data_IF_311856551118
#
_entry.id   IF_311856551118
#
_cell.length_a   1.000
_cell.length_b   1.000
_cell.length_c   1.000
_cell.angle_alpha   90.00
_cell.angle_beta   90.00
_cell.angle_gamma   90.00
#
_symmetry.space_group_name_H-M   'P 1'
#
loop_
_entity.id
_entity.type
_entity.pdbx_description
1 polymer ?
#
# COMPACT_ATOMS: atom_id res chain seq x y z
N UNK A 1 -6.57 -19.41 60.62
CA UNK A 1 -6.63 -19.83 59.50
C UNK A 1 -7.28 -19.89 58.39
N UNK A 2 -8.06 -18.75 58.45
CA UNK A 2 -9.15 -18.69 57.04
C UNK A 2 -8.28 -17.32 56.53
N UNK A 3 -7.39 -16.45 56.99
CA UNK A 3 -6.41 -15.61 56.08
C UNK A 3 -5.63 -16.25 55.37
N UNK A 4 -4.88 -17.06 55.93
CA UNK A 4 -4.02 -18.15 54.75
C UNK A 4 -4.63 -18.65 53.59
N UNK A 5 -5.81 -19.08 53.74
CA UNK A 5 -6.69 -19.92 52.36
C UNK A 5 -6.86 -18.67 51.26
N UNK A 6 -6.69 -17.37 51.66
CA UNK A 6 -7.41 -16.66 50.92
C UNK A 6 -6.18 -16.03 49.65
N UNK A 7 -5.05 -16.35 50.46
CA UNK A 7 -3.66 -15.48 49.96
C UNK A 7 -3.22 -17.13 48.85
N UNK A 8 -3.86 -17.81 49.27
CA UNK A 8 -2.97 -19.13 48.42
C UNK A 8 -4.18 -19.51 46.97
N UNK A 9 -5.54 -19.12 47.33
CA UNK A 9 -6.20 -18.86 46.00
C UNK A 9 -6.34 -17.81 45.16
N UNK A 10 -5.49 -16.55 45.64
CA UNK A 10 -5.00 -15.70 45.11
C UNK A 10 -4.02 -15.83 44.03
N UNK A 11 -2.86 -16.93 44.58
CA UNK A 11 -1.60 -17.32 44.18
C UNK A 11 -2.03 -18.08 43.03
N UNK A 12 -2.81 -18.94 43.01
CA UNK A 12 -3.24 -19.85 42.23
C UNK A 12 -3.82 -19.58 41.17
N UNK A 13 -4.97 -18.40 40.94
CA UNK A 13 -5.70 -17.49 40.04
C UNK A 13 -4.59 -16.98 39.17
N UNK A 14 -3.69 -16.24 39.53
CA UNK A 14 -2.67 -15.84 39.25
C UNK A 14 -1.19 -16.42 38.18
N UNK A 15 -1.31 -17.49 38.59
CA UNK A 15 -0.72 -18.84 37.97
C UNK A 15 -1.38 -18.98 37.04
N UNK A 16 -2.59 -19.20 37.34
CA UNK A 16 -3.43 -19.92 35.44
C UNK A 16 -3.56 -18.31 34.60
N UNK A 17 -3.02 -17.42 34.93
CA UNK A 17 -3.31 -16.50 34.08
C UNK A 17 -1.83 -16.28 33.43
N UNK A 18 -1.24 -16.37 33.79
CA UNK A 18 0.17 -16.61 33.31
C UNK A 18 0.76 -17.76 31.82
N UNK A 19 0.10 -18.84 31.87
CA UNK A 19 0.23 -20.23 31.28
C UNK A 19 -0.40 -20.41 30.05
N UNK A 20 -1.38 -19.18 29.72
CA UNK A 20 -2.13 -18.76 28.35
C UNK A 20 -1.57 -17.87 27.44
N UNK A 21 -0.49 -17.77 27.14
CA UNK A 21 0.40 -16.86 26.46
C UNK A 21 2.05 -17.66 25.82
N UNK A 22 1.57 -19.29 25.64
CA UNK A 22 1.93 -19.58 24.47
C UNK A 22 1.44 -19.86 22.77
N UNK A 23 2.37 -17.95 22.81
CA UNK A 23 2.09 -18.03 20.69
C UNK A 23 2.02 -19.18 20.65
N UNK A 24 1.25 -20.07 20.07
CA UNK A 24 1.21 -20.93 18.81
C UNK A 24 2.21 -20.45 17.11
N UNK A 25 3.23 -20.72 17.57
CA UNK A 25 3.83 -20.36 16.06
C UNK A 25 3.59 -21.60 14.76
N UNK A 26 2.32 -20.32 14.19
CA UNK A 26 1.55 -21.16 12.79
C UNK A 26 2.92 -20.99 12.01
N UNK A 27 2.89 -22.27 11.20
CA UNK A 27 3.33 -22.88 9.93
C UNK A 27 3.05 -22.27 8.69
N UNK A 28 2.82 -21.49 7.75
CA UNK A 28 2.11 -21.10 6.68
C UNK A 28 2.93 -21.79 5.39
N UNK A 29 2.56 -22.40 4.28
CA UNK A 29 2.86 -22.64 3.09
C UNK A 29 2.03 -22.04 2.00
N UNK A 30 2.74 -20.89 1.48
CA UNK A 30 1.88 -19.96 0.68
C UNK A 30 2.56 -20.37 -0.86
N UNK A 31 1.46 -20.24 -1.69
CA UNK A 31 1.47 -19.78 -3.03
C UNK A 31 1.57 -18.10 -3.47
N UNK A 32 1.80 -17.55 -4.25
CA UNK A 32 1.31 -16.16 -4.02
C UNK A 32 0.01 -15.72 -4.23
N UNK A 33 -0.84 -16.23 -5.10
CA UNK A 33 -2.49 -16.26 -4.98
C UNK A 33 -2.69 -16.50 -3.10
N UNK A 34 -2.03 -17.54 -2.62
CA UNK A 34 -2.29 -17.50 -0.63
C UNK A 34 -1.67 -16.16 -0.33
N UNK A 35 -0.79 -15.61 -0.65
CA UNK A 35 0.09 -14.53 -0.18
C UNK A 35 -0.46 -12.64 -0.82
N UNK A 36 -1.36 -12.87 -1.70
CA UNK A 36 -1.93 -12.03 -1.82
C UNK A 36 -3.30 -11.97 -1.31
N UNK A 37 -3.87 -13.02 -0.85
CA UNK A 37 -4.93 -13.38 -0.47
C UNK A 37 -4.89 -12.70 1.00
N UNK A 38 -4.09 -13.33 1.32
CA UNK A 38 -3.64 -13.19 2.98
C UNK A 38 -3.14 -11.49 2.72
N UNK A 39 -2.79 -10.81 2.47
CA UNK A 39 -1.78 -9.19 2.69
C UNK A 39 -3.71 -8.64 2.09
N UNK A 40 -4.32 -8.82 1.74
CA UNK A 40 -5.52 -7.88 0.90
C UNK A 40 -6.51 -7.85 2.56
N UNK A 41 -6.51 -9.39 3.10
CA UNK A 41 -7.20 -9.84 4.40
C UNK A 41 -6.74 -9.10 5.25
N UNK A 42 -4.83 -8.89 5.26
CA UNK A 42 -4.74 -8.37 6.73
C UNK A 42 -4.26 -7.14 6.93
N UNK A 43 -3.75 -6.46 5.57
CA UNK A 43 -2.95 -5.05 5.51
C UNK A 43 -3.64 -4.33 6.22
N UNK A 44 -2.82 -3.94 7.54
CA UNK A 44 -3.45 -2.27 7.95
C UNK A 44 -3.54 -1.66 6.81
N UNK A 45 -2.71 -0.92 5.90
CA UNK A 45 -2.86 0.17 5.36
C UNK A 45 -3.91 -0.19 4.67
N UNK A 46 -4.42 -0.95 3.80
CA UNK A 46 -5.74 -1.49 3.33
C UNK A 46 -6.98 -1.00 4.05
N UNK A 47 -7.12 -1.42 5.37
CA UNK A 47 -7.78 -1.67 6.05
C UNK A 47 -8.05 -0.14 6.68
N UNK A 48 -7.18 0.76 6.35
CA UNK A 48 -6.94 2.33 6.97
C UNK A 48 -7.49 3.10 5.73
N UNK A 49 -7.40 2.45 4.47
CA UNK A 49 -8.36 2.88 3.53
C UNK A 49 -10.07 2.71 3.63
N UNK A 50 -9.99 0.97 3.78
CA UNK A 50 -11.45 1.44 3.87
C UNK A 50 -12.01 1.64 5.15
N UNK A 51 -11.71 1.90 6.05
CA UNK A 51 -11.77 3.05 7.01
C UNK A 51 -12.62 4.33 6.73
N UNK A 52 -11.73 5.12 5.75
CA UNK A 52 -11.25 6.15 5.52
C UNK A 52 -12.42 6.12 4.55
N UNK A 53 -12.85 5.42 3.36
CA UNK A 53 -14.08 5.18 2.41
C UNK A 53 -15.56 4.87 3.84
N UNK A 54 -15.67 4.51 4.30
CA UNK A 54 -16.49 4.53 5.57
C UNK A 54 -17.27 5.99 6.39
N UNK A 55 -15.81 6.44 6.07
CA UNK A 55 -15.52 7.96 6.63
C UNK A 55 -16.21 8.94 5.57
N UNK A 56 -16.10 8.58 4.83
CA UNK A 56 -16.47 9.60 3.58
C UNK A 56 -17.96 9.21 3.14
N UNK A 57 -18.03 8.15 3.17
CA UNK A 57 -20.03 7.20 3.11
C UNK A 57 -20.46 8.37 3.61
N UNK A 58 -20.29 8.28 5.29
CA UNK A 58 -20.76 9.10 6.47
C UNK A 58 -21.04 10.42 6.61
N UNK A 59 -19.90 11.01 5.28
CA UNK A 59 -19.67 12.45 5.13
C UNK A 59 -20.86 12.51 4.39
N UNK A 60 -21.16 11.42 3.35
CA UNK A 60 -22.30 12.10 1.99
C UNK A 60 -23.42 11.64 2.27
N UNK A 61 -23.92 10.75 3.60
CA UNK A 61 -25.00 10.65 4.18
C UNK A 61 -25.11 11.47 5.06
N UNK A 62 -24.02 12.27 5.69
CA UNK A 62 -24.48 13.78 6.56
C UNK A 62 -24.85 14.64 5.60
N UNK A 63 -24.49 14.36 4.35
CA UNK A 63 -24.50 15.73 3.32
C UNK A 63 -25.93 16.12 3.15
N UNK A 64 -26.17 14.53 2.60
CA UNK A 64 -27.89 14.82 2.06
C UNK A 64 -28.71 14.66 3.25
N UNK A 65 -28.76 14.74 4.44
CA UNK A 65 -29.13 15.21 5.79
C UNK A 65 -29.12 16.58 5.97
N UNK A 66 -28.60 17.33 5.40
CA UNK A 66 -28.19 18.94 5.08
C UNK A 66 -30.12 19.58 4.62
N UNK A 67 -30.49 18.69 4.23
CA UNK A 67 -32.25 18.68 3.27
C UNK A 67 -32.97 18.73 4.53
N UNK A 68 -32.78 18.38 5.48
CA UNK A 68 -33.79 18.08 6.59
C UNK A 68 -33.23 19.20 7.86
N UNK A 69 -34.69 19.53 8.21
CA UNK A 69 -34.80 20.34 9.62
C UNK A 69 -33.69 19.62 10.80
N UNK A 70 -32.59 20.92 11.11
CA UNK A 70 -31.93 20.69 12.24
C UNK A 70 -32.97 20.98 13.77
N UNK A 71 -32.77 19.86 14.88
CA UNK A 71 -33.62 20.29 15.95
C UNK A 71 -32.56 20.80 16.99
N UNK A 72 -32.76 21.76 18.34
CA UNK A 72 -31.72 22.17 19.05
C UNK A 72 -32.16 22.76 20.19
N UNK A 73 -32.20 22.28 21.62
CA UNK A 73 -33.13 23.17 22.69
C UNK A 73 -31.36 23.86 23.40
N UNK A 74 -31.92 24.70 23.62
CA UNK A 74 -31.16 25.78 24.52
C UNK A 74 -31.61 26.47 25.76
N UNK A 75 -30.67 26.83 26.68
CA UNK A 75 -30.82 26.94 27.91
C UNK A 75 -29.80 28.34 28.19
N UNK A 76 -29.92 29.27 28.29
CA UNK A 76 -28.92 30.27 28.69
C UNK A 76 -29.28 31.12 29.81
N UNK A 77 -28.65 31.98 30.37
CA UNK A 77 -28.34 32.50 31.66
C UNK A 77 -27.62 33.83 31.70
N UNK A 78 -28.10 35.18 31.67
CA UNK A 78 -27.07 36.25 31.03
C UNK A 78 -27.39 36.92 32.47
N UNK A 79 -26.16 37.10 32.81
CA UNK A 79 -26.08 38.03 34.21
C UNK A 79 -24.97 39.45 33.16
N UNK A 80 -26.35 41.03 33.96
CA UNK A 80 -26.00 42.08 33.62
C UNK A 80 -25.74 42.96 33.82
N UNK A 81 -24.67 43.85 34.42
CA UNK A 81 -24.93 45.16 35.59
C UNK A 81 -24.60 46.49 34.04
N UNK A 82 -25.82 47.53 34.54
CA UNK A 82 -25.81 48.43 33.70
C UNK A 82 -26.29 49.99 34.84
N UNK A 83 -26.51 51.03 34.44
CA UNK A 83 -26.70 52.08 35.07
C UNK A 83 -27.51 51.75 36.26
N UNK A 84 -28.01 51.18 35.78
CA UNK A 84 -29.47 50.59 36.81
C UNK A 84 -29.46 49.56 37.74
N UNK A 85 -28.03 48.89 37.62
CA UNK A 85 -27.35 47.84 38.71
C UNK A 85 -27.20 46.41 37.51
N UNK A 86 -27.80 45.44 38.44
CA UNK A 86 -27.39 44.15 38.58
C UNK A 86 -28.65 43.84 37.79
N UNK A 87 -28.85 43.04 36.88
CA UNK A 87 -30.03 42.12 36.17
C UNK A 87 -29.44 40.66 35.35
N UNK A 88 -30.55 40.39 35.82
CA UNK A 88 -30.31 38.41 35.21
C UNK A 88 -31.54 37.84 34.42
N UNK A 89 -31.25 37.42 32.81
CA UNK A 89 -32.37 36.86 32.45
C UNK A 89 -31.82 35.66 32.05
N UNK A 90 -32.84 34.52 32.16
CA UNK A 90 -33.09 33.40 31.31
C UNK A 90 -34.24 33.57 30.22
N UNK A 91 -33.13 32.57 29.32
CA UNK A 91 -34.53 31.49 28.48
C UNK A 91 -34.37 30.17 28.14
N UNK A 92 -34.91 29.51 28.47
CA UNK A 92 -34.91 27.97 27.39
C UNK A 92 -35.94 28.24 26.31
N UNK A 93 -35.45 27.42 25.40
CA UNK A 93 -35.98 27.22 24.25
C UNK A 93 -35.68 25.67 23.27
N UNK A 94 -36.60 25.54 22.46
CA UNK A 94 -36.13 24.31 21.20
C UNK A 94 -36.07 25.39 20.14
N UNK A 95 -35.40 24.93 19.12
CA UNK A 95 -35.40 25.72 17.93
C UNK A 95 -35.60 24.82 16.81
N UNK A 96 -35.83 24.70 15.59
CA UNK A 96 -35.75 24.09 14.39
C UNK A 96 -35.20 25.20 12.94
N UNK A 97 -34.46 24.85 12.37
CA UNK A 97 -34.20 25.07 11.37
C UNK A 97 -33.84 24.13 9.55
N UNK A 98 -34.20 25.30 9.05
CA UNK A 98 -33.93 24.19 7.61
C UNK A 98 -33.40 24.93 6.53
N UNK A 99 -31.83 24.70 5.35
CA UNK A 99 -31.91 25.84 4.89
C UNK A 99 -32.50 25.36 3.34
N UNK A 100 -33.54 25.85 2.35
CA UNK A 100 -34.56 25.12 1.70
C UNK A 100 -33.27 25.78 -0.02
N UNK A 101 -32.83 26.54 0.38
CA UNK A 101 -32.15 27.07 -0.83
C UNK A 101 -31.11 27.63 -0.56
N UNK A 102 -29.60 27.19 -1.20
CA UNK A 102 -28.12 27.77 -1.15
C UNK A 102 -27.58 27.86 -2.65
N UNK A 103 -28.03 28.47 -3.77
CA UNK A 103 -27.80 28.88 -4.40
C UNK A 103 -27.58 27.48 -5.42
N UNK A 104 -27.86 26.12 -4.99
CA UNK A 104 -27.51 24.96 -5.65
C UNK A 104 -26.36 24.39 -4.40
N UNK A 105 -25.92 24.95 -3.48
CA UNK A 105 -24.32 24.50 -2.51
C UNK A 105 -25.03 23.09 -1.64
N UNK A 106 -25.79 22.79 -1.54
CA UNK A 106 -26.42 21.71 -1.09
C UNK A 106 -26.41 20.44 -2.04
N UNK A 107 -27.17 20.37 -3.21
CA UNK A 107 -26.72 19.95 -3.91
C UNK A 107 -25.53 19.45 -4.57
N UNK A 108 -24.43 20.61 -4.84
CA UNK A 108 -23.20 20.54 -5.03
C UNK A 108 -22.52 19.93 -3.93
N UNK A 109 -22.59 20.14 -2.73
CA UNK A 109 -21.94 19.47 -1.98
C UNK A 109 -22.20 17.82 -1.61
N UNK A 110 -23.16 17.76 -2.01
CA UNK A 110 -23.86 15.71 -2.06
C UNK A 110 -22.68 15.31 -2.93
N UNK A 111 -23.01 15.97 -4.15
CA UNK A 111 -22.33 15.31 -5.18
C UNK A 111 -20.92 15.28 -5.04
N UNK A 112 -20.34 16.09 -4.27
CA UNK A 112 -19.20 16.66 -4.01
C UNK A 112 -18.56 15.13 -3.36
N UNK A 113 -19.63 14.96 -2.25
CA UNK A 113 -19.16 14.16 -1.26
C UNK A 113 -19.27 12.47 -1.54
N UNK A 114 -20.25 12.13 -2.98
CA UNK A 114 -20.23 11.20 -3.34
C UNK A 114 -18.82 11.05 -4.85
N UNK A 115 -18.35 11.99 -5.02
CA UNK A 115 -16.82 11.72 -5.75
C UNK A 115 -15.69 11.16 -4.82
N UNK A 116 -16.03 11.64 -3.60
CA UNK A 116 -14.96 11.48 -2.89
C UNK A 116 -14.92 10.08 -2.36
N UNK A 117 -16.06 9.34 -2.11
CA UNK A 117 -16.47 7.99 -2.38
C UNK A 117 -15.83 7.30 -3.44
N UNK A 118 -16.38 7.64 -4.92
CA UNK A 118 -15.61 6.72 -5.63
C UNK A 118 -14.09 6.94 -5.99
N UNK A 119 -13.68 8.26 -5.43
CA UNK A 119 -12.40 8.64 -6.00
C UNK A 119 -11.80 7.77 -4.85
N UNK A 120 -12.16 7.45 -3.55
CA UNK A 120 -11.56 6.41 -2.62
C UNK A 120 -11.43 5.04 -3.02
N UNK A 121 -12.61 4.20 -3.42
CA UNK A 121 -12.19 2.81 -4.22
C UNK A 121 -11.52 2.62 -5.19
N UNK A 122 -11.00 4.19 -5.96
CA UNK A 122 -10.09 3.68 -7.50
C UNK A 122 -8.48 4.21 -6.31
N UNK A 123 -8.52 4.80 -5.21
CA UNK A 123 -7.39 4.79 -4.62
C UNK A 123 -6.84 3.61 -3.81
N UNK A 124 -7.96 2.44 -3.64
CA UNK A 124 -7.90 1.48 -2.92
C UNK A 124 -7.58 0.44 -4.19
N UNK A 125 -7.84 0.25 -5.09
CA UNK A 125 -7.68 -0.16 -6.28
C UNK A 125 -6.10 -0.19 -6.45
N UNK A 126 -5.98 1.13 -6.41
CA UNK A 126 -4.28 1.77 -6.99
C UNK A 126 -2.95 1.09 -5.86
N UNK A 127 -3.34 0.93 -4.41
CA UNK A 127 -3.29 0.35 -3.31
C UNK A 127 -3.14 -1.07 -3.79
N UNK A 128 -3.95 -1.53 -3.91
CA UNK A 128 -4.30 -3.07 -4.43
C UNK A 128 -2.75 -3.79 -5.39
N UNK A 129 -3.41 -2.80 -6.28
CA UNK A 129 -1.99 -3.09 -7.30
C UNK A 129 -0.52 -2.83 -7.49
N UNK A 130 -0.41 -1.76 -6.30
CA UNK A 130 0.86 -1.59 -6.01
C UNK A 130 1.46 -2.54 -4.57
N UNK A 131 0.32 -2.82 -3.77
CA UNK A 131 0.72 -3.95 -2.93
C UNK A 131 1.00 -5.10 -3.47
N UNK A 132 0.28 -5.44 -4.70
CA UNK A 132 0.36 -6.96 -5.43
C UNK A 132 1.85 -7.07 -5.93
N UNK A 133 2.37 -6.10 -6.77
CA UNK A 133 4.18 -5.76 -7.48
C UNK A 133 4.97 -5.99 -6.12
N UNK A 134 4.47 -5.64 -5.13
CA UNK A 134 5.48 -5.87 -3.74
C UNK A 134 5.31 -7.13 -3.51
N UNK A 135 4.34 -7.57 -3.27
CA UNK A 135 4.54 -8.67 -2.66
C UNK A 135 5.39 -9.82 -3.75
N UNK A 136 4.64 -9.63 -5.60
CA UNK A 136 5.37 -10.63 -6.32
C UNK A 136 6.68 -10.26 -6.47
N UNK A 137 7.70 -8.89 -6.31
CA UNK A 137 8.71 -8.88 -6.40
C UNK A 137 9.71 -9.70 -5.24
N UNK A 138 8.88 -9.39 -3.60
CA UNK A 138 9.57 -10.23 -2.62
C UNK A 138 9.69 -11.69 -3.15
N UNK A 139 8.24 -12.08 -3.76
CA UNK A 139 7.91 -13.26 -3.43
C UNK A 139 8.97 -14.15 -4.77
N UNK A 140 9.35 -13.47 -5.47
CA UNK A 140 10.21 -13.77 -6.84
C UNK A 140 11.63 -13.75 -6.55
N UNK A 141 12.18 -12.64 -5.94
CA UNK A 141 13.29 -12.55 -5.29
C UNK A 141 14.35 -13.86 -4.21
N UNK A 142 12.73 -14.30 -3.23
CA UNK A 142 12.90 -15.13 -2.54
C UNK A 142 12.95 -16.63 -3.21
N UNK A 143 12.28 -17.03 -4.09
CA UNK A 143 12.62 -18.33 -5.11
C UNK A 143 14.14 -17.95 -6.29
N UNK A 144 14.42 -16.83 -6.62
CA UNK A 144 15.89 -16.88 -7.41
C UNK A 144 16.82 -17.39 -6.06
N UNK A 145 16.30 -16.57 -5.13
CA UNK A 145 17.62 -17.23 -3.79
C UNK A 145 17.72 -18.36 -3.61
N UNK A 146 16.29 -19.19 -3.67
CA UNK A 146 16.52 -20.88 -3.63
C UNK A 146 16.49 -21.54 -4.72
N UNK A 147 16.18 -21.28 -5.32
CA UNK A 147 17.43 -22.02 -6.26
C UNK A 147 18.47 -21.35 -7.17
N UNK A 148 19.39 -20.07 -6.41
CA UNK A 148 20.58 -20.19 -6.28
C UNK A 148 20.87 -21.01 -5.21
N UNK A 149 20.79 -21.31 -3.87
CA UNK A 149 21.49 -22.03 -2.55
C UNK A 149 21.39 -23.18 -3.60
N UNK A 150 20.51 -23.76 -3.82
CA UNK A 150 20.65 -24.99 -4.45
C UNK A 150 21.95 -25.46 -5.41
N UNK A 151 22.15 -24.48 -5.85
CA UNK A 151 23.22 -24.82 -7.21
C UNK A 151 24.13 -24.25 -6.10
N UNK A 152 24.74 -23.50 -5.58
CA UNK A 152 25.60 -22.74 -4.55
C UNK A 152 25.93 -24.22 -3.74
N UNK A 153 25.20 -24.47 -2.83
CA UNK A 153 25.77 -26.07 -2.38
C UNK A 153 25.88 -27.33 -3.28
N UNK A 154 25.76 -27.30 -4.65
CA UNK A 154 26.31 -28.05 -5.68
C UNK A 154 27.97 -27.95 -5.82
N UNK A 155 28.01 -26.64 -5.96
CA UNK A 155 29.33 -25.87 -5.82
C UNK A 155 30.42 -25.99 -5.23
N UNK A 156 29.49 -25.94 -4.08
CA UNK A 156 30.40 -26.31 -2.46
C UNK A 156 30.65 -27.85 -2.73
N UNK A 157 30.14 -28.76 -2.27
CA UNK A 157 30.25 -29.93 -2.45
C UNK A 157 31.18 -30.49 -3.30
N UNK A 158 31.35 -29.90 -4.79
CA UNK A 158 32.35 -29.87 -5.98
C UNK A 158 33.72 -29.07 -5.19
N UNK A 159 33.71 -28.15 -4.44
CA UNK A 159 34.99 -27.63 -4.26
C UNK A 159 35.53 -27.90 -2.65
N UNK A 160 34.56 -28.87 -1.72
CA UNK A 160 35.12 -29.80 -0.93
C UNK A 160 35.59 -30.85 -1.52
N UNK A 161 35.40 -31.73 -2.78
CA UNK A 161 36.17 -32.79 -2.75
C UNK A 161 37.63 -32.44 -3.79
N UNK A 162 37.26 -30.92 -4.36
CA UNK A 162 38.80 -30.58 -5.17
C UNK A 162 39.84 -30.39 -4.00
N UNK A 163 39.52 -29.66 -2.79
CA UNK A 163 40.07 -29.36 -1.63
C UNK A 163 40.22 -30.55 -0.82
N UNK A 164 40.20 -31.94 -0.70
CA UNK A 164 40.37 -33.17 -0.20
C UNK A 164 41.16 -33.57 -1.62
N UNK A 165 40.93 -33.53 -3.01
CA UNK A 165 42.12 -34.06 -3.50
C UNK A 165 43.35 -33.40 -3.40
N UNK A 166 43.27 -32.20 -3.53
CA UNK A 166 44.44 -31.46 -3.18
C UNK A 166 45.12 -31.69 -2.20
N UNK A 167 44.57 -31.86 -1.16
CA UNK A 167 45.39 -32.47 0.45
C UNK A 167 45.88 -33.44 0.12
N UNK A 168 45.34 -34.60 -0.44
CA UNK A 168 45.83 -35.73 -0.72
C UNK A 168 46.90 -35.58 -1.84
N UNK A 169 47.49 -34.81 -2.88
CA UNK A 169 48.24 -34.68 -4.39
C UNK A 169 49.83 -33.70 -3.32
N UNK A 170 49.16 -32.86 -2.38
CA UNK A 170 50.23 -32.32 -1.77
C UNK A 170 51.32 -33.30 -0.88
N UNK A 171 50.52 -34.41 -0.09
CA UNK A 171 51.03 -35.05 0.95
C UNK A 171 51.91 -36.14 -0.23
N UNK A 172 51.68 -36.40 -1.08
CA UNK A 172 52.25 -36.71 -1.97
C UNK A 172 53.40 -35.77 -3.51
N UNK A 173 53.70 -34.67 -2.98
CA UNK A 173 54.58 -33.93 -3.50
C UNK A 173 54.39 -33.72 -4.82
N UNK A 174 52.76 -33.56 -5.40
CA UNK A 174 52.56 -34.00 -7.07
C UNK A 174 51.69 -32.46 -7.22
N UNK A 175 51.22 -31.28 -6.05
CA UNK A 175 51.05 -29.68 -6.01
C UNK A 175 51.65 -29.53 -5.19
N UNK A 176 51.69 -27.79 -5.70
CA UNK A 176 52.74 -26.88 -5.27
C UNK A 176 51.55 -26.55 -3.48
N UNK A 177 52.26 -26.23 -2.35
CA UNK A 177 51.61 -25.17 -1.24
C UNK A 177 50.63 -24.25 -1.48
N UNK A 178 51.10 -23.50 -2.58
CA UNK A 178 49.98 -22.14 -3.13
C UNK A 178 49.32 -22.55 -3.40
N UNK A 179 48.50 -23.80 -4.70
CA UNK A 179 47.75 -24.40 -5.40
C UNK A 179 46.94 -24.66 -4.37
N UNK A 180 47.25 -25.42 -2.77
CA UNK A 180 46.23 -26.05 -2.35
C UNK A 180 45.81 -25.03 -1.12
N UNK A 181 46.46 -23.71 -1.08
CA UNK A 181 46.05 -22.80 0.17
C UNK A 181 44.70 -22.10 -0.82
N UNK A 182 45.07 -22.09 -2.76
CA UNK A 182 43.95 -21.64 -4.01
C UNK A 182 42.98 -22.67 -3.63
N UNK A 183 43.30 -23.61 -3.22
CA UNK A 183 41.76 -24.98 -3.49
C UNK A 183 40.46 -24.60 -1.88
N UNK A 184 41.57 -24.10 -0.55
CA UNK A 184 41.06 -24.06 0.61
C UNK A 184 40.38 -22.82 0.33
N UNK A 185 40.91 -21.28 0.27
CA UNK A 185 40.35 -20.52 0.02
C UNK A 185 39.06 -20.38 -1.00
N UNK A 186 39.29 -20.85 -1.79
CA UNK A 186 37.80 -21.46 -2.58
C UNK A 186 36.95 -22.08 -2.07
N UNK A 187 37.29 -22.95 -1.17
CA UNK A 187 35.91 -23.77 -0.59
C UNK A 187 35.30 -23.02 0.57
N UNK A 188 36.71 -22.00 1.50
CA UNK A 188 35.48 -21.11 2.10
C UNK A 188 34.98 -20.05 1.65
N UNK A 189 34.94 -19.73 0.66
CA UNK A 189 34.69 -19.07 -0.47
C UNK A 189 33.23 -18.67 -0.87
N UNK A 190 33.27 -20.61 -1.28
CA UNK A 190 31.70 -20.77 -1.67
C UNK A 190 31.08 -21.34 -0.47
N UNK A 191 31.31 -21.90 0.50
CA UNK A 191 30.94 -21.89 1.91
C UNK A 191 30.21 -21.01 2.20
N UNK A 192 30.73 -19.47 2.63
CA UNK A 192 30.41 -18.28 2.48
C UNK A 192 29.05 -18.10 2.03
N UNK A 193 29.36 -17.88 -0.05
CA UNK A 193 28.19 -17.66 -0.70
C UNK A 193 26.78 -18.87 -0.33
N UNK A 194 26.77 -19.59 0.41
CA UNK A 194 25.54 -20.54 0.32
C UNK A 194 25.47 -20.07 2.00
N UNK A 195 25.91 -19.46 2.94
CA UNK A 195 25.44 -18.81 4.09
C UNK A 195 24.67 -17.50 4.15
N UNK A 196 25.35 -16.69 2.95
CA UNK A 196 24.87 -15.66 2.70
C UNK A 196 23.97 -15.65 2.11
N UNK A 197 23.78 -16.28 0.88
CA UNK A 197 22.65 -16.70 0.12
C UNK A 197 21.19 -17.09 1.05
N UNK A 198 21.26 -17.78 2.11
CA UNK A 198 20.28 -18.38 2.94
C UNK A 198 20.11 -17.24 3.91
N UNK A 199 20.98 -16.54 4.87
CA UNK A 199 20.62 -15.38 5.21
C UNK A 199 19.80 -14.57 4.61
N UNK A 200 20.39 -14.14 3.39
CA UNK A 200 19.37 -13.39 2.53
C UNK A 200 17.72 -13.57 2.17
N UNK A 201 17.56 -15.05 2.19
CA UNK A 201 16.45 -15.63 2.32
C UNK A 201 15.45 -15.47 3.44
N UNK A 202 16.61 -15.89 4.65
CA UNK A 202 15.52 -15.34 5.58
C UNK A 202 15.06 -14.01 6.10
N UNK A 203 15.79 -13.05 5.76
CA UNK A 203 15.82 -11.36 5.36
C UNK A 203 14.56 -11.31 4.92
N UNK A 204 14.21 -11.63 3.41
CA UNK A 204 13.48 -11.62 2.15
C UNK A 204 12.31 -12.23 3.02
N UNK A 205 12.31 -12.95 3.53
CA UNK A 205 10.95 -13.62 4.19
C UNK A 205 10.52 -12.96 5.18
N UNK A 206 11.42 -12.29 5.77
CA UNK A 206 10.87 -11.56 6.98
C UNK A 206 10.63 -10.07 6.76
N UNK A 207 10.94 -9.69 5.26
CA UNK A 207 10.10 -8.53 4.63
C UNK A 207 8.78 -9.03 4.38
N UNK A 208 8.95 -10.20 3.33
CA UNK A 208 7.58 -10.48 3.53
C UNK A 208 6.63 -10.64 4.41
N UNK A 209 6.64 -11.43 5.04
CA UNK A 209 5.63 -11.76 6.31
C UNK A 209 5.40 -9.81 6.90
N UNK A 210 5.98 -9.20 7.26
CA UNK A 210 5.85 -8.31 7.35
C UNK A 210 4.91 -7.31 6.14
N UNK A 211 4.94 -7.00 5.14
CA UNK A 211 3.99 -7.22 3.52
C UNK A 211 2.83 -8.22 3.91
N UNK A 212 2.87 -8.78 4.21
CA UNK A 212 1.47 -9.70 4.85
C UNK A 212 0.69 -9.25 6.03
N UNK A 213 1.59 -8.79 7.12
CA UNK A 213 0.87 -8.20 8.26
C UNK A 213 0.72 -9.88 9.15
N UNK A 214 2.17 -10.42 8.87
CA UNK A 214 2.25 -11.50 9.78
C UNK A 214 3.05 -11.38 10.67
N UNK A 215 2.83 -11.95 12.00
CA UNK A 215 3.71 -12.20 13.37
C UNK A 215 5.27 -12.55 12.51
N UNK A 216 6.41 -11.75 12.83
CA UNK A 216 7.85 -12.14 12.10
C UNK A 216 7.97 -13.57 12.93
N UNK A 217 7.29 -13.96 13.75
CA UNK A 217 8.08 -15.42 14.48
C UNK A 217 7.30 -16.39 13.85
N UNK A 218 6.49 -16.11 13.30
CA UNK A 218 5.71 -17.27 12.21
C UNK A 218 6.48 -17.68 11.20
N UNK A 219 6.04 -19.03 11.22
CA UNK A 219 6.31 -20.10 9.81
C UNK A 219 6.09 -19.36 8.71
N UNK A 220 6.86 -19.70 7.60
CA UNK A 220 6.35 -18.70 6.35
C UNK A 220 7.53 -19.89 5.13
N UNK A 221 6.94 -20.86 4.66
CA UNK A 221 7.27 -21.34 3.57
C UNK A 221 6.52 -21.34 2.07
N UNK A 222 7.25 -20.82 1.36
CA UNK A 222 6.91 -20.22 0.10
C UNK A 222 7.18 -21.48 -0.99
N UNK A 223 6.01 -21.66 -1.59
CA UNK A 223 5.66 -22.65 -2.84
C UNK A 223 6.06 -22.03 -4.48
N UNK A 224 7.02 -23.07 -5.05
CA UNK A 224 7.23 -22.43 -6.33
C UNK A 224 6.13 -23.04 -7.31
N UNK A 225 5.69 -21.52 -7.95
CA UNK A 225 4.43 -21.78 -9.18
C UNK A 225 5.49 -23.13 -10.07
N UNK A 226 4.68 -24.28 -10.95
CA UNK A 226 5.06 -24.54 -12.18
C UNK A 226 5.70 -23.76 -13.32
N UNK A 227 6.72 -23.43 -13.44
CA UNK A 227 7.68 -22.28 -14.11
C UNK A 227 8.16 -23.00 -15.79
N UNK A 228 7.43 -24.13 -15.98
CA UNK A 228 7.65 -24.92 -17.30
C UNK A 228 7.46 -23.99 -18.65
N UNK A 229 6.61 -22.66 -18.38
CA UNK A 229 6.19 -22.12 -19.30
C UNK A 229 6.78 -20.30 -19.73
N UNK A 230 8.01 -20.53 -19.35
CA UNK A 230 9.05 -19.27 -19.79
C UNK A 230 8.97 -19.07 -21.26
N UNK A 231 8.64 -20.00 -21.98
CA UNK A 231 8.90 -19.62 -23.50
C UNK A 231 7.38 -19.47 -24.10
N UNK A 232 6.36 -19.20 -23.35
CA UNK A 232 4.95 -19.07 -23.60
C UNK A 232 4.83 -17.45 -23.74
N UNK A 233 5.80 -16.84 -22.28
CA UNK A 233 5.55 -15.52 -22.68
C UNK A 233 5.62 -14.63 -23.19
N UNK A 234 6.93 -15.00 -24.99
CA UNK A 234 7.07 -14.29 -25.88
C UNK A 234 5.64 -14.46 -26.95
N UNK A 235 5.40 -15.52 -26.68
CA UNK A 235 3.86 -15.97 -27.66
C UNK A 235 2.70 -15.75 -27.78
N UNK A 236 2.37 -14.86 -26.51
CA UNK A 236 1.39 -14.06 -25.23
C UNK A 236 1.74 -12.32 -25.39
N UNK A 237 2.77 -12.51 -26.13
CA UNK A 237 2.62 -10.75 -26.04
C UNK A 237 2.27 -9.84 -26.93
N UNK A 238 1.46 -8.64 -26.43
CA UNK A 238 0.28 -7.97 -27.31
C UNK A 238 1.01 -6.93 -27.94
N UNK A 239 0.52 -5.99 -28.91
CA UNK A 239 1.52 -5.28 -29.27
C UNK A 239 2.02 -4.11 -28.43
N UNK A 240 3.21 -3.45 -28.66
CA UNK A 240 3.20 -1.82 -27.53
C UNK A 240 2.32 -0.98 -27.47
N UNK A 241 1.59 -1.08 -28.74
CA UNK A 241 0.34 -0.31 -28.80
C UNK A 241 -1.02 -0.44 -28.53
N UNK A 242 -1.41 -2.01 -28.21
CA UNK A 242 -2.63 -2.21 -27.44
C UNK A 242 -2.02 -2.29 -25.91
N UNK A 243 -0.64 -2.54 -25.79
CA UNK A 243 -0.67 -2.56 -24.16
C UNK A 243 0.03 -1.16 -23.82
N UNK A 244 -0.09 -0.05 -24.06
CA UNK A 244 -0.71 1.50 -24.23
C UNK A 244 -1.95 1.76 -24.32
N UNK A 245 -2.67 1.39 -24.78
CA UNK A 245 -4.32 1.54 -25.17
C UNK A 245 -4.92 0.76 -24.04
N UNK A 246 -4.60 0.00 -23.75
CA UNK A 246 -4.95 -1.34 -21.91
C UNK A 246 -5.03 0.28 -21.44
N UNK A 247 -3.75 0.15 -21.00
CA UNK A 247 -2.91 0.92 -19.48
C UNK A 247 -3.80 1.98 -19.80
N UNK A 248 -3.85 3.17 -20.90
CA UNK A 248 -4.79 4.16 -20.78
C UNK A 248 -6.05 4.11 -20.03
N UNK A 249 -6.78 2.99 -20.53
CA UNK A 249 -7.82 2.76 -19.98
C UNK A 249 -7.90 2.38 -17.97
N UNK A 250 -7.36 1.10 -18.05
CA UNK A 250 -7.75 0.64 -16.39
C UNK A 250 -6.88 0.91 -15.83
N UNK A 251 -5.50 1.62 -15.86
CA UNK A 251 -4.74 2.31 -15.05
C UNK A 251 -5.29 3.58 -14.25
N UNK A 252 -5.48 2.87 -12.59
CA UNK A 252 -6.41 3.89 -11.07
C UNK A 252 -6.02 5.29 -11.22
N UNK A 253 -4.25 5.83 -11.58
CA UNK A 253 -3.83 7.02 -11.93
C UNK A 253 -4.58 7.86 -12.63
N UNK A 254 -5.21 7.28 -13.53
CA UNK A 254 -6.06 8.37 -14.65
C UNK A 254 -7.15 8.10 -14.35
N UNK A 255 -8.17 7.16 -13.47
CA UNK A 255 -9.50 7.75 -12.68
C UNK A 255 -9.56 8.15 -11.92
N UNK A 256 -8.17 8.23 -11.24
CA UNK A 256 -8.48 9.26 -9.90
C UNK A 256 -7.89 11.11 -10.72
N UNK A 257 -7.35 11.26 -11.73
CA UNK A 257 -7.08 12.70 -12.07
C UNK A 257 -8.11 12.77 -12.71
N UNK A 258 -9.16 11.75 -13.51
CA UNK A 258 -10.27 12.12 -13.87
C UNK A 258 -11.27 12.77 -12.87
N UNK A 259 -11.41 11.94 -11.58
CA UNK A 259 -12.37 12.40 -10.41
C UNK A 259 -11.69 13.93 -9.69
N UNK A 260 -10.12 13.89 -10.16
CA UNK A 260 -9.90 15.21 -9.33
C UNK A 260 -10.36 16.49 -10.04
N UNK A 261 -10.47 16.54 -11.44
CA UNK A 261 -11.26 17.21 -12.21
C UNK A 261 -12.50 17.37 -12.03
N UNK A 262 -13.24 16.56 -12.09
CA UNK A 262 -14.75 17.18 -11.37
C UNK A 262 -15.04 17.14 -9.69
N UNK A 263 -14.16 16.99 -8.76
CA UNK A 263 -14.23 17.40 -8.20
C UNK A 263 -13.92 19.43 -7.72
N UNK A 264 -12.94 19.92 -8.72
CA UNK A 264 -12.87 20.68 -9.09
C UNK A 264 -13.78 21.75 -9.84
N UNK A 265 -14.32 21.03 -10.64
CA UNK A 265 -15.59 21.48 -11.15
C UNK A 265 -17.01 22.02 -10.48
N UNK A 266 -17.23 20.73 -9.53
CA UNK A 266 -17.88 20.79 -8.00
C UNK A 266 -17.77 22.02 -7.47
N UNK A 267 -16.18 22.17 -6.86
CA UNK A 267 -15.38 23.57 -6.48
C UNK A 267 -15.72 24.62 -6.91
N UNK A 268 -15.69 24.70 -8.08
CA UNK A 268 -16.08 26.02 -9.04
C UNK A 268 -17.80 26.49 -8.96
N UNK A 269 -18.82 25.34 -9.32
CA UNK A 269 -20.36 25.76 -8.87
C UNK A 269 -19.93 26.08 -7.64
N UNK A 270 -20.13 25.23 -6.05
CA UNK A 270 -19.98 25.64 -5.01
C UNK A 270 -19.36 27.16 -4.51
N UNK A 271 -18.61 27.91 -5.16
CA UNK A 271 -17.64 29.13 -5.56
C UNK A 271 -19.11 29.69 -5.71
N UNK A 272 -19.78 29.66 -7.08
CA UNK A 272 -20.54 30.40 -7.50
C UNK A 272 -21.92 30.38 -7.24
N UNK A 273 -22.12 29.00 -6.10
CA UNK A 273 -23.68 28.99 -5.58
C UNK A 273 -23.45 30.48 -4.52
N UNK A 274 -22.76 30.67 -3.70
CA UNK A 274 -22.50 32.14 -2.94
C UNK A 274 -22.74 33.35 -3.66
N UNK A 275 -23.22 33.53 -4.90
CA UNK A 275 -23.75 34.78 -6.06
C UNK A 275 -24.78 34.54 -5.81
N UNK A 276 -25.90 33.78 -5.82
CA UNK A 276 -26.95 33.47 -5.30
C UNK A 276 -27.87 33.59 -4.01
N UNK A 277 -29.13 33.98 -3.84
CA UNK A 277 -29.72 34.22 -2.66
C UNK A 277 -29.45 32.46 -1.81
N UNK A 278 -29.96 33.12 -0.09
CA UNK A 278 -30.00 32.07 0.47
C UNK A 278 -31.35 31.78 1.01
N UNK A 279 -31.89 30.67 1.07
CA UNK A 279 -33.59 30.43 1.87
C UNK A 279 -33.31 30.08 3.16
N UNK A 280 -33.75 29.55 4.05
CA UNK A 280 -34.25 29.50 5.17
C UNK A 280 -35.21 29.41 5.96
N UNK A 281 -35.85 28.54 6.16
CA UNK A 281 -36.82 28.67 6.93
C UNK A 281 -36.59 27.93 9.05
N UNK A 282 -37.23 28.44 9.86
CA UNK A 282 -36.98 28.25 11.18
C UNK A 282 -38.02 28.33 12.26
N UNK A 283 -38.45 27.78 12.89
CA UNK A 283 -39.73 27.60 13.94
C UNK A 283 -38.63 27.67 15.05
N UNK A 284 -38.88 28.55 16.37
CA UNK A 284 -38.56 28.27 17.78
C UNK A 284 -39.93 28.60 18.82
N UNK A 285 -39.76 27.77 19.55
CA UNK A 285 -40.73 27.75 20.87
C UNK A 285 -39.55 27.67 21.98
N UNK A 286 -39.80 29.20 22.86
CA UNK A 286 -39.25 29.72 24.01
C UNK A 286 -39.96 30.34 25.00
N UNK A 287 -39.33 30.30 26.24
CA UNK A 287 -39.53 31.09 27.48
C UNK A 287 -38.75 31.95 28.30
N UNK A 288 -39.16 33.05 28.53
CA UNK A 288 -37.83 33.49 29.45
C UNK A 288 -38.18 32.87 30.76
N UNK A 289 -36.99 32.65 31.75
CA UNK A 289 -36.81 32.29 32.83
C UNK A 289 -35.89 32.66 33.80
N UNK A 290 -36.27 32.54 35.05
CA UNK A 290 -34.99 33.31 36.11
C UNK A 290 -34.58 34.62 35.85
N UNK A 291 -35.61 35.45 35.71
CA UNK A 291 -35.15 36.85 35.41
C UNK A 291 -35.66 38.07 36.81
N UNK A 292 -34.37 38.58 36.57
CA UNK A 292 -34.46 39.37 37.80
C UNK A 292 -33.79 41.09 37.50
N UNK A 293 -34.94 41.95 37.54
CA UNK A 293 -34.47 43.48 37.18
C UNK A 293 -33.87 44.10 38.24
N UNK A 294 -33.57 45.26 37.82
CA UNK A 294 -33.18 46.74 39.17
C UNK A 294 -33.79 46.94 40.06
N UNK A 295 -34.98 46.80 39.40
CA UNK A 295 -36.38 47.08 40.29
C UNK A 295 -36.61 46.74 41.18
N UNK A 296 -36.09 45.15 41.55
CA UNK A 296 -36.35 44.40 42.52
C UNK A 296 -38.00 42.88 41.68
N UNK A 297 -37.92 43.17 40.78
CA UNK A 297 -39.28 42.13 40.13
C UNK A 297 -38.32 40.93 39.37
N UNK A 298 -38.42 40.02 40.20
CA UNK A 298 -38.32 38.23 39.76
C UNK A 298 -39.10 37.66 39.26
N UNK A 299 -39.26 37.31 38.38
CA UNK A 299 -39.69 35.76 37.46
C UNK A 299 -39.49 34.98 37.22
N UNK A 300 -39.61 33.69 37.60
CA UNK A 300 -39.48 32.21 37.43
C UNK A 300 -39.66 31.52 36.25
N UNK A 301 -40.76 32.30 35.85
CA UNK A 301 -40.87 31.72 34.39
C UNK A 301 -41.76 32.76 33.57
N UNK A 302 -41.15 33.32 32.17
CA UNK A 302 -42.10 33.97 31.91
C UNK A 302 -42.99 33.64 30.51
N UNK A 303 -43.49 34.20 29.45
CA UNK A 303 -44.69 33.64 28.79
C UNK A 303 -44.20 33.11 28.04
N UNK A 304 -44.79 31.71 27.37
CA UNK A 304 -44.33 30.62 26.42
C UNK A 304 -44.67 32.12 25.10
N UNK A 305 -43.13 31.96 23.94
CA UNK A 305 -43.21 32.51 22.85
C UNK A 305 -42.88 31.73 21.62
N UNK A 306 -43.53 31.73 20.46
CA UNK A 306 -43.70 30.83 19.37
C UNK A 306 -43.41 31.55 17.98
N UNK A 307 -42.38 31.23 17.21
CA UNK A 307 -42.26 32.07 16.23
C UNK A 307 -41.63 30.79 15.63
N UNK A 308 -42.50 31.47 14.01
CA UNK A 308 -42.36 30.31 12.61
C UNK A 308 -41.92 31.89 11.53
N UNK A 309 -40.59 31.04 11.08
CA UNK A 309 -40.30 32.52 10.06
C UNK A 309 -39.34 32.08 8.47
N UNK A 310 -39.65 32.70 7.72
CA UNK A 310 -38.77 32.38 6.62
C UNK A 310 -37.82 33.60 6.42
N UNK A 311 -36.50 32.96 5.77
CA UNK A 311 -35.18 34.22 5.53
C UNK A 311 -34.64 34.51 4.50
N UNK A 312 -34.60 35.20 3.88
CA UNK A 312 -33.43 35.05 1.93
C UNK A 312 -32.84 35.95 2.69
N UNK A 313 -31.56 35.71 2.03
CA UNK A 313 -30.49 36.88 2.66
C UNK A 313 -29.54 36.75 0.79
N UNK A 314 -29.39 37.93 0.41
CA UNK A 314 -29.29 38.46 -1.03
C UNK A 314 -28.15 38.97 -0.50
N UNK A 315 -26.67 38.43 -0.91
CA UNK A 315 -25.66 39.14 -1.73
C UNK A 315 -25.43 40.15 -1.85
N UNK A 316 -25.54 41.20 -2.43
CA UNK A 316 -25.55 42.88 -2.98
C UNK A 316 -23.96 42.87 -3.43
N UNK A 317 -23.18 42.94 -2.43
CA UNK A 317 -21.44 43.26 -2.15
C UNK A 317 -20.59 42.30 -0.89
N UNK A 318 -19.62 41.87 -1.91
CA UNK A 318 -19.02 40.64 -0.64
C UNK A 318 -17.55 41.55 -0.77
N UNK A 319 -17.31 42.68 -1.12
CA UNK A 319 -15.92 43.55 -0.73
C UNK A 319 -15.17 42.43 -2.51
N UNK A 320 -15.26 41.63 -3.24
CA UNK A 320 -14.75 41.23 -4.65
C UNK A 320 -14.65 39.47 -3.86
N UNK A 321 -14.87 39.19 -2.74
CA UNK A 321 -14.35 37.66 -2.12
C UNK A 321 -14.92 36.96 -2.65
N UNK A 322 -16.53 36.90 -3.36
CA UNK A 322 -16.87 35.66 -4.10
C UNK A 322 -16.20 35.51 -5.67
N UNK A 323 -16.13 37.16 -5.99
CA UNK A 323 -15.46 37.04 -7.10
C UNK A 323 -13.66 36.11 -7.46
N UNK A 324 -13.33 36.63 -6.21
CA UNK A 324 -11.87 36.02 -5.95
C UNK A 324 -12.25 34.49 -6.01
N UNK A 325 -12.62 33.71 -4.87
CA UNK A 325 -12.86 32.29 -4.70
C UNK A 325 -13.49 31.73 -5.94
N UNK A 326 -14.18 32.34 -6.69
CA UNK A 326 -14.86 31.78 -8.02
C UNK A 326 -13.25 31.65 -9.32
N UNK A 327 -12.46 32.81 -8.92
CA UNK A 327 -11.20 32.67 -9.85
C UNK A 327 -10.59 31.83 -9.47
N UNK A 328 -10.17 31.38 -8.09
CA UNK A 328 -9.18 30.61 -7.10
C UNK A 328 -9.97 29.25 -7.51
N UNK A 329 -10.90 28.69 -7.84
CA UNK A 329 -11.41 27.80 -8.35
C UNK A 329 -11.47 27.17 -9.56
N UNK A 330 -11.42 28.31 -10.16
CA UNK A 330 -11.20 27.95 -12.09
C UNK A 330 -9.68 27.71 -12.09
N UNK A 331 -8.51 28.76 -11.10
CA UNK A 331 -7.34 28.32 -11.65
C UNK A 331 -6.92 26.30 -11.16
N UNK A 332 -7.46 26.39 -9.65
CA UNK A 332 -7.89 24.98 -9.31
C UNK A 332 -7.99 24.08 -10.44
N UNK A 333 -8.87 24.23 -11.32
CA UNK A 333 -9.94 23.64 -12.15
C UNK A 333 -9.01 22.93 -13.52
N UNK A 334 -8.42 24.26 -13.95
CA UNK A 334 -7.18 24.47 -14.98
C UNK A 334 -5.88 23.53 -14.37
N UNK A 335 -5.52 23.43 -13.33
CA UNK A 335 -4.32 23.16 -12.49
C UNK A 335 -5.38 21.63 -12.46
N UNK A 336 -5.90 21.21 -11.95
CA UNK A 336 -6.25 19.81 -12.15
C UNK A 336 -6.39 19.05 -13.87
N UNK A 337 -7.36 19.85 -14.72
CA UNK A 337 -6.88 19.38 -15.99
C UNK A 337 -5.70 19.59 -16.72
N UNK A 338 -4.42 20.16 -16.35
CA UNK A 338 -2.98 20.04 -16.30
C UNK A 338 -2.65 18.61 -15.81
N UNK A 339 -2.36 18.70 -14.13
CA UNK A 339 -2.27 17.30 -13.65
C UNK A 339 -2.95 16.07 -14.19
N UNK A 340 -4.39 16.01 -14.86
CA UNK A 340 -4.65 14.99 -15.56
C UNK A 340 -3.82 14.49 -16.96
N UNK A 341 -3.47 15.88 -17.54
CA UNK A 341 -2.36 15.78 -19.01
C UNK A 341 -1.16 14.56 -18.34
N UNK A 342 -0.33 15.87 -17.18
CA UNK A 342 0.59 15.17 -17.50
C UNK A 342 0.33 13.56 -16.73
N UNK A 343 -0.29 13.30 -15.72
CA UNK A 343 -0.72 11.61 -15.57
C UNK A 343 -1.58 10.95 -17.28
N UNK A 344 -1.73 11.13 -17.94
CA UNK A 344 -1.54 10.74 -19.51
C UNK A 344 -0.84 10.52 -19.60
N UNK A 345 0.30 11.32 -19.84
CA UNK A 345 1.81 10.96 -20.08
C UNK A 345 2.58 10.19 -19.73
N UNK A 346 2.56 10.44 -18.27
CA UNK A 346 3.29 9.70 -17.29
C UNK A 346 2.67 8.21 -17.62
N UNK A 347 1.29 7.85 -17.52
CA UNK A 347 1.36 6.39 -17.51
C UNK A 347 1.50 5.61 -19.52
N UNK A 348 1.20 6.51 -19.93
CA UNK A 348 1.92 6.42 -21.70
C UNK A 348 3.42 6.11 -21.37
N UNK A 349 4.32 7.00 -20.92
CA UNK A 349 5.15 6.20 -20.79
C UNK A 349 6.05 4.96 -19.89
N UNK A 350 5.42 5.20 -18.47
CA UNK A 350 5.33 4.02 -18.01
C UNK A 350 5.04 2.70 -18.61
N UNK A 351 3.74 2.76 -19.29
CA UNK A 351 3.08 1.31 -19.99
C UNK A 351 4.28 0.96 -21.56
N UNK A 352 4.59 1.86 -21.96
CA UNK A 352 5.90 1.69 -23.36
C UNK A 352 7.33 1.22 -22.24
N UNK A 353 7.55 1.41 -21.46
CA UNK A 353 8.71 1.13 -20.63
C UNK A 353 8.24 -0.16 -19.96
N UNK A 354 7.30 -0.54 -20.13
CA UNK A 354 7.19 -1.48 -18.80
C UNK A 354 7.11 -2.92 -20.30
N UNK A 355 6.30 -2.46 -21.42
CA UNK A 355 6.32 -3.70 -22.22
C UNK A 355 8.33 -3.58 -22.86
N UNK A 356 8.86 -2.34 -22.90
CA UNK A 356 10.13 -2.47 -23.39
C UNK A 356 11.08 -3.64 -22.70
N UNK A 357 11.21 -2.90 -21.29
CA UNK A 357 11.49 -3.77 -20.06
C UNK A 357 11.32 -5.27 -20.23
N UNK A 358 9.74 -5.92 -20.77
CA UNK A 358 9.77 -7.22 -21.23
C UNK A 358 10.43 -8.23 -22.74
N UNK A 359 10.54 -6.98 -23.21
CA UNK A 359 11.39 -7.47 -24.43
C UNK A 359 12.83 -7.49 -24.43
N UNK A 360 13.38 -6.53 -23.20
CA UNK A 360 14.61 -6.44 -23.02
C UNK A 360 15.13 -7.63 -21.87
N UNK A 361 14.33 -7.99 -20.91
CA UNK A 361 14.31 -9.24 -20.20
C UNK A 361 14.27 -10.30 -20.74
N UNK A 362 13.53 -10.65 -21.96
CA UNK A 362 13.53 -12.01 -22.68
C UNK A 362 14.64 -12.32 -23.31
N UNK A 363 15.33 -10.98 -24.07
CA UNK A 363 16.47 -11.21 -24.92
C UNK A 363 17.79 -11.84 -23.56
N UNK A 364 18.06 -11.06 -22.59
CA UNK A 364 18.83 -10.78 -21.33
C UNK A 364 18.45 -12.82 -20.87
N UNK A 365 16.97 -13.12 -20.69
CA UNK A 365 17.00 -14.55 -20.23
C UNK A 365 17.62 -15.29 -21.87
N UNK A 366 17.29 -15.35 -22.26
CA UNK A 366 17.91 -16.27 -23.41
C UNK A 366 19.45 -16.38 -23.20
N UNK A 367 20.11 -14.89 -23.88
CA UNK A 367 21.27 -15.26 -24.10
C UNK A 367 22.09 -15.57 -22.62
N UNK A 368 21.44 -15.71 -21.25
CA UNK A 368 22.16 -15.85 -20.11
C UNK A 368 21.99 -17.59 -19.65
N UNK A 369 20.70 -18.07 -20.69
CA UNK A 369 20.45 -19.38 -20.41
C UNK A 369 21.43 -20.01 -21.41
N UNK A 370 22.09 -19.47 -21.89
CA UNK A 370 22.94 -20.32 -23.47
C UNK A 370 24.39 -19.99 -22.79
N UNK A 371 24.55 -18.95 -22.36
CA UNK A 371 25.75 -18.47 -21.73
C UNK A 371 25.94 -19.51 -20.65
N UNK A 372 25.03 -19.54 -19.42
CA UNK A 372 25.52 -20.69 -18.16
C UNK A 372 25.48 -22.29 -18.78
N UNK A 373 24.52 -22.50 -19.74
CA UNK A 373 24.64 -23.70 -20.54
C UNK A 373 26.37 -24.44 -20.96
N UNK A 374 26.55 -23.18 -21.74
CA UNK A 374 28.20 -23.19 -21.94
C UNK A 374 29.12 -23.15 -20.80
N UNK A 375 29.29 -22.48 -20.10
CA UNK A 375 30.25 -22.12 -19.10
C UNK A 375 29.54 -23.47 -18.12
N UNK A 376 28.56 -23.88 -17.45
CA UNK A 376 28.28 -24.96 -17.60
C UNK A 376 29.00 -26.50 -17.74
N UNK A 377 28.94 -26.51 -18.94
CA UNK A 377 29.65 -27.93 -19.98
C UNK A 377 31.02 -27.54 -19.69
N UNK A 378 31.59 -26.42 -19.84
CA UNK A 378 32.94 -26.08 -19.71
C UNK A 378 33.94 -26.91 -18.51
N UNK A 379 33.09 -25.81 -17.63
CA UNK A 379 33.56 -25.68 -16.15
C UNK A 379 33.40 -27.67 -15.69
N UNK A 380 32.30 -28.29 -16.45
CA UNK A 380 32.63 -29.76 -15.77
C UNK A 380 33.43 -30.52 -16.83
N UNK A 381 33.74 -30.11 -17.93
CA UNK A 381 35.21 -30.48 -18.98
C UNK A 381 36.41 -30.55 -18.38
N UNK A 382 36.78 -29.26 -17.60
CA UNK A 382 37.91 -28.87 -16.95
C UNK A 382 37.87 -29.25 -15.54
N UNK A 383 37.17 -29.25 -14.76
CA UNK A 383 37.00 -30.59 -13.63
C UNK A 383 37.22 -31.61 -14.03
N UNK A 384 36.99 -32.55 -14.96
CA UNK A 384 37.59 -33.91 -14.87
C UNK A 384 39.35 -33.74 -15.88
N UNK A 385 39.21 -32.58 -16.69
CA UNK A 385 40.99 -32.63 -17.26
C UNK A 385 41.68 -32.40 -15.44
N UNK A 386 41.34 -31.57 -15.03
CA UNK A 386 41.96 -31.53 -13.67
C UNK A 386 41.97 -32.72 -12.29
N UNK A 387 41.15 -33.50 -12.73
CA UNK A 387 41.15 -34.56 -11.98
C UNK A 387 42.04 -35.86 -12.50
N UNK A 388 42.35 -35.40 -13.80
CA UNK A 388 43.57 -36.59 -14.39
C UNK A 388 44.92 -35.74 -14.45
N UNK A 389 45.05 -33.71 -13.35
CA UNK A 389 46.15 -33.38 -13.47
C UNK A 389 46.83 -32.66 -15.20
N UNK A 390 46.17 -32.60 -16.16
CA UNK A 390 46.00 -31.81 -16.93
C UNK A 390 46.13 -30.62 -17.59
N UNK A 391 45.53 -30.14 -16.34
CA UNK A 391 45.66 -28.65 -16.00
C UNK A 391 45.68 -27.80 -14.53
N UNK A 392 45.60 -26.87 -14.54
CA UNK A 392 46.54 -25.97 -13.33
C UNK A 392 45.14 -25.56 -12.60
N UNK A 393 45.55 -25.60 -11.41
CA UNK A 393 44.29 -24.94 -10.46
C UNK A 393 44.18 -23.72 -10.49
N UNK A 394 44.38 -23.00 -11.11
CA UNK A 394 44.00 -21.69 -11.53
C UNK A 394 43.52 -21.25 -12.40
N UNK A 395 43.59 -22.46 -13.83
CA UNK A 395 42.75 -22.48 -14.76
C UNK A 395 41.16 -23.30 -14.23
N UNK A 396 41.17 -23.96 -13.51
CA UNK A 396 39.97 -24.65 -12.98
C UNK A 396 39.42 -23.63 -12.16
N UNK A 397 39.57 -22.86 -11.46
CA UNK A 397 39.20 -22.10 -10.74
C UNK A 397 38.53 -20.78 -11.29
N UNK A 398 39.22 -20.44 -12.25
CA UNK A 398 38.50 -19.69 -13.35
C UNK A 398 37.61 -19.77 -14.05
N UNK A 399 37.59 -20.97 -14.43
CA UNK A 399 36.23 -21.78 -15.05
C UNK A 399 34.97 -22.49 -14.11
N UNK A 400 35.47 -22.14 -12.47
CA UNK A 400 34.39 -22.46 -12.43
C UNK A 400 34.09 -21.29 -11.95
N UNK A 401 34.43 -20.35 -11.88
CA UNK A 401 34.12 -18.21 -11.72
C UNK A 401 33.24 -18.20 -12.25
N UNK A 402 33.59 -18.32 -14.02
CA UNK A 402 32.97 -18.34 -14.96
C UNK A 402 31.09 -18.91 -14.83
N UNK A 403 31.56 -19.74 -14.60
CA UNK A 403 30.15 -20.80 -14.56
C UNK A 403 29.68 -20.24 -13.44
N UNK A 404 29.80 -20.23 -12.32
CA UNK A 404 29.19 -19.12 -11.17
C UNK A 404 28.31 -17.68 -11.37
N UNK A 405 29.31 -17.26 -12.28
CA UNK A 405 28.56 -15.59 -12.64
C UNK A 405 27.41 -15.87 -13.96
N UNK A 406 27.95 -17.07 -14.75
CA UNK A 406 26.93 -17.33 -15.78
C UNK A 406 25.47 -17.61 -14.81
N UNK A 407 25.50 -18.76 -14.06
CA UNK A 407 24.53 -19.38 -13.60
C UNK A 407 23.69 -18.41 -12.55
N UNK A 408 24.63 -17.02 -11.41
CA UNK A 408 23.70 -15.64 -11.15
C UNK A 408 23.17 -14.77 -11.94
N UNK A 409 23.91 -14.63 -13.25
CA UNK A 409 23.35 -14.35 -14.41
C UNK A 409 21.69 -14.86 -15.03
N UNK A 410 21.91 -15.81 -14.90
CA UNK A 410 20.87 -16.83 -15.62
C UNK A 410 19.74 -16.60 -14.37
N UNK A 411 19.72 -17.07 -13.37
CA UNK A 411 18.72 -16.84 -12.14
C UNK A 411 18.06 -15.36 -12.26
N UNK A 412 19.10 -14.56 -11.94
CA UNK A 412 18.39 -13.48 -11.97
C UNK A 412 17.58 -13.04 -13.10
N UNK A 413 18.26 -13.10 -14.30
CA UNK A 413 17.46 -12.73 -16.07
C UNK A 413 15.65 -12.95 -15.82
N UNK A 414 15.95 -15.24 -15.17
CA UNK A 414 14.53 -15.64 -15.33
C UNK A 414 13.46 -15.06 -14.17
N UNK A 415 14.00 -14.62 -13.07
CA UNK A 415 13.39 -14.32 -12.77
C UNK A 415 12.70 -13.18 -12.93
N UNK A 416 13.83 -12.03 -13.06
CA UNK A 416 13.60 -10.46 -13.66
C UNK A 416 12.36 -10.29 -14.76
N UNK A 417 12.35 -11.70 -16.14
CA UNK A 417 11.41 -11.82 -16.67
C UNK A 417 10.12 -11.80 -16.14
N UNK A 418 10.21 -12.68 -15.24
CA UNK A 418 8.61 -13.29 -14.79
C UNK A 418 8.27 -12.33 -14.14
N UNK A 419 9.13 -11.48 -13.42
CA UNK A 419 8.65 -10.46 -12.80
C UNK A 419 8.00 -9.08 -13.78
N UNK A 420 8.79 -8.44 -14.54
CA UNK A 420 8.73 -7.60 -15.70
C UNK A 420 7.06 -7.96 -16.36
N UNK A 421 7.31 -9.24 -17.12
CA UNK A 421 6.10 -9.50 -17.38
C UNK A 421 4.95 -9.64 -16.94
N UNK A 422 4.62 -9.51 -15.22
CA UNK A 422 3.43 -9.64 -14.26
C UNK A 422 3.26 -8.06 -14.26
N UNK A 423 4.42 -6.90 -14.36
CA UNK A 423 4.07 -5.23 -14.34
C UNK A 423 3.66 -5.30 -15.38
N UNK A 424 3.95 -5.82 -16.70
CA UNK A 424 3.13 -5.76 -17.97
C UNK A 424 1.39 -6.03 -17.40
N UNK A 425 1.37 -7.17 -17.13
CA UNK A 425 -0.29 -7.59 -16.84
C UNK A 425 -0.82 -6.57 -16.15
N UNK A 426 -0.44 -6.35 -15.04
CA UNK A 426 -0.74 -4.74 -13.98
C UNK A 426 -1.04 -3.82 -15.00
N UNK A 427 -0.65 -3.28 -15.73
CA UNK A 427 -0.99 -2.36 -16.32
C UNK A 427 -2.26 -2.26 -17.75
N UNK A 428 -2.01 -3.85 -17.94
CA UNK A 428 -3.33 -3.84 -18.68
C UNK A 428 -4.24 -4.43 -18.22
N UNK A 429 -4.43 -4.09 -16.35
CA UNK A 429 -5.52 -4.74 -15.84
C UNK A 429 -5.70 -6.21 -15.64
N UNK A 430 -4.69 -6.94 -15.99
CA UNK A 430 -5.20 -8.23 -16.21
C UNK A 430 -4.85 -8.59 -14.77
N UNK A 431 -5.73 -9.73 -14.07
CA UNK A 431 -5.11 -10.19 -12.69
C UNK A 431 -4.04 -11.19 -12.86
N UNK A 432 -2.99 -10.65 -11.49
CA UNK A 432 -1.87 -11.58 -11.48
C UNK A 432 -2.34 -13.44 -10.88
N UNK A 433 -1.60 -13.91 -12.22
CA UNK A 433 -1.66 -15.44 -11.65
C UNK A 433 -0.60 -15.78 -11.76
N UNK A 434 0.55 -17.03 -10.86
CA UNK A 434 1.48 -17.58 -11.39
C UNK A 434 0.87 -19.19 -11.64
#
# INVERSE_FOLDING_TARGET
MVVYKKIFLSVFLVSLVFSGLAQEHQSYRFTLEDCLRFAFANSYERKTMELTGKSLEASYEQSKQQRLPSLSASVGQNLSNNENGWSTSGNVGVGSSVTIYQGGNINNTIEQNRLNVERNEVQLQRYDNQLTLQILQSFLTILGNQELVSYQQEVLNTSRAQLKQGQARHRLGTILESDLLLLEAQYYSDSNNVVDTRINIENNLLDLKVMLSMNPSDDLEIVAPNTDDLEMLKTTLPTEEEAVNLAMETMPDLRMSGYDIRLAEKSVDLARGNYFPSISANANVGMGILSYDSDGNSKWYGTPTESVGVSMSIPIYSRGQTKANVKKSRIALEQAQLDYEQSTLAVRQAAVQAYRNVVSAYNAYQVSQVKENAYSKSFNAYNMQYQYGNITTVELLQQQNNYLNALNSYIQNKYSLLMKRKILDVYMGKRIEL
#
